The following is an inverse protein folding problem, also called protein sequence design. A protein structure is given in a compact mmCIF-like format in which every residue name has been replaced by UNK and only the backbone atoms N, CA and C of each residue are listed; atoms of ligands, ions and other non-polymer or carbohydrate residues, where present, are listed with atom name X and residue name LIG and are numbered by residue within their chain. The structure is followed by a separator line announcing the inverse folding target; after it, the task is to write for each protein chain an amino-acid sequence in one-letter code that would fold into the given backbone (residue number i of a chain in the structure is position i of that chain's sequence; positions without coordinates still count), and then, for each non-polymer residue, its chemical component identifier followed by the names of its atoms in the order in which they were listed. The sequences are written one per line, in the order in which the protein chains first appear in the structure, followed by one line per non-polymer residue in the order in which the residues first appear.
data_IF_166819113830
#
_entry.id   IF_166819113830
#
_cell.length_a   1.000
_cell.length_b   1.000
_cell.length_c   1.000
_cell.angle_alpha   90.00
_cell.angle_beta   90.00
_cell.angle_gamma   90.00
#
_symmetry.space_group_name_H-M   'P 1'
#
loop_
_entity.id
_entity.type
_entity.pdbx_description
1 polymer ?
#
# COMPACT_ATOMS: atom_id res chain seq x y z
N UNK A 1 25.09 -7.13 -0.48
CA UNK A 1 24.35 -6.58 -0.95
C UNK A 1 22.84 -6.49 -1.50
N UNK A 2 21.87 -5.85 -1.18
CA UNK A 2 20.09 -6.43 -1.19
C UNK A 2 19.86 -5.39 -2.45
N UNK A 3 18.92 -6.56 -3.09
CA UNK A 3 19.29 -6.17 -5.07
C UNK A 3 17.95 -4.81 -4.85
N UNK A 4 17.77 -4.32 -6.14
CA UNK A 4 17.19 -3.04 -6.13
C UNK A 4 15.28 -3.24 -6.01
N UNK A 5 14.93 -4.69 -6.19
CA UNK A 5 13.89 -4.87 -6.49
C UNK A 5 13.12 -5.30 -4.71
N UNK A 6 14.14 -6.22 -3.82
CA UNK A 6 13.81 -6.21 -2.48
C UNK A 6 13.67 -4.76 -1.80
N UNK A 7 14.49 -4.16 -2.02
CA UNK A 7 14.27 -2.35 -1.33
C UNK A 7 13.25 -1.92 -2.16
N UNK A 8 12.77 -2.06 -3.24
CA UNK A 8 11.24 -1.60 -3.36
C UNK A 8 10.65 -2.13 -2.68
N UNK A 9 10.21 -3.85 -2.67
CA UNK A 9 9.05 -4.41 -2.00
C UNK A 9 9.22 -4.15 -0.28
N UNK A 10 10.34 -4.05 -0.22
CA UNK A 10 10.33 -3.52 1.57
C UNK A 10 9.61 -2.22 1.89
N UNK A 11 10.48 -0.98 1.31
CA UNK A 11 9.28 0.36 1.13
C UNK A 11 8.33 0.21 1.13
N UNK A 12 7.64 -0.60 -0.19
CA UNK A 12 6.03 -0.36 0.01
C UNK A 12 5.80 -1.11 1.10
N UNK A 13 5.86 -2.11 1.42
CA UNK A 13 5.46 -2.74 2.82
C UNK A 13 5.63 -1.53 3.76
N UNK A 14 6.77 -0.93 4.28
CA UNK A 14 6.62 -0.08 5.27
C UNK A 14 5.45 1.36 5.06
N UNK A 15 5.40 1.21 4.05
CA UNK A 15 4.56 2.60 3.58
C UNK A 15 2.87 2.52 3.70
N UNK A 16 2.96 1.71 3.27
CA UNK A 16 1.23 0.58 3.80
C UNK A 16 1.43 0.84 5.32
N UNK A 17 2.37 -0.05 5.64
CA UNK A 17 1.97 0.23 7.35
C UNK A 17 2.23 0.68 7.91
N UNK A 18 2.53 2.46 7.53
CA UNK A 18 2.26 3.87 8.04
C UNK A 18 0.95 3.93 7.62
N UNK A 19 0.52 3.52 7.03
CA UNK A 19 -0.73 4.58 6.20
C UNK A 19 -1.87 3.13 7.38
N UNK A 20 -1.34 2.59 7.29
CA UNK A 20 -2.49 1.36 7.78
C UNK A 20 -2.85 1.89 9.90
N UNK A 21 -1.36 2.04 10.08
CA UNK A 21 -1.16 2.31 11.23
C UNK A 21 -1.70 3.75 11.91
N UNK A 22 -1.46 4.96 11.08
CA UNK A 22 -2.03 5.89 10.96
C UNK A 22 -3.53 6.10 11.08
N UNK A 23 -3.99 5.39 10.03
CA UNK A 23 -5.49 5.44 9.70
C UNK A 23 -6.10 4.69 10.99
N UNK A 24 -5.15 3.52 11.38
CA UNK A 24 -6.09 2.69 13.00
C UNK A 24 -6.16 3.58 14.26
N UNK A 25 -5.20 4.27 14.15
CA UNK A 25 -4.93 5.40 15.86
C UNK A 25 -6.18 6.45 15.49
N UNK A 26 -6.52 6.94 14.44
CA UNK A 26 -7.33 7.99 13.78
C UNK A 26 -8.52 7.51 13.93
N UNK A 27 -8.88 6.42 13.67
CA UNK A 27 -10.11 5.86 13.93
C UNK A 27 -10.61 5.18 15.32
N UNK A 28 -9.55 5.06 16.02
CA UNK A 28 -9.42 4.60 17.94
C UNK A 28 -9.43 5.73 18.59
N UNK A 29 -9.07 6.55 18.00
CA UNK A 29 -8.85 8.20 18.48
C UNK A 29 -10.00 8.73 19.74
N UNK A 30 -9.82 8.47 20.69
CA UNK A 30 -11.34 9.02 21.77
C UNK A 30 -11.80 10.11 21.75
N UNK A 31 -11.04 10.99 20.67
CA UNK A 31 -12.22 12.48 20.44
C UNK A 31 -11.77 12.65 18.84
N UNK A 32 -12.67 11.87 17.91
CA UNK A 32 -12.12 12.02 16.77
C UNK A 32 -12.66 13.20 15.90
N UNK A 33 -12.92 13.95 16.85
CA UNK A 33 -13.59 15.97 15.96
C UNK A 33 -12.43 16.66 16.75
N UNK A 34 -11.18 16.23 17.15
CA UNK A 34 -10.15 17.66 17.65
C UNK A 34 -9.68 17.91 17.06
N UNK A 35 -8.77 18.81 17.18
CA UNK A 35 -8.20 19.72 15.77
C UNK A 35 -6.50 18.24 15.56
N UNK A 36 -5.97 17.56 16.88
CA UNK A 36 -5.28 16.26 16.61
C UNK A 36 -5.56 15.19 15.60
N UNK A 37 -6.94 14.81 15.39
CA UNK A 37 -7.39 14.11 14.89
C UNK A 37 -7.91 14.28 13.47
N UNK A 38 -8.02 15.53 13.08
CA UNK A 38 -8.09 16.47 11.59
C UNK A 38 -6.81 16.45 11.09
N UNK A 39 -5.74 16.91 11.93
CA UNK A 39 -4.20 17.12 11.65
C UNK A 39 -3.52 15.77 11.01
N UNK A 40 -4.12 14.91 11.88
CA UNK A 40 -3.68 13.21 11.53
C UNK A 40 -4.56 13.02 10.17
N UNK A 41 -5.69 13.24 10.24
CA UNK A 41 -6.49 12.89 8.74
C UNK A 41 -5.69 13.34 8.09
N UNK A 42 -5.78 15.03 7.30
CA UNK A 42 -4.66 15.17 6.75
C UNK A 42 -3.72 15.11 6.40
N UNK A 43 -2.69 14.43 7.34
CA UNK A 43 -1.27 13.78 7.09
C UNK A 43 -1.68 12.77 6.47
N UNK A 44 -2.35 11.51 6.71
CA UNK A 44 -3.23 10.20 6.30
C UNK A 44 -2.64 10.72 4.86
N UNK A 45 -3.73 12.19 4.32
CA UNK A 45 -4.17 11.75 3.02
C UNK A 45 -2.36 12.28 1.85
N UNK A 46 -1.49 12.68 2.66
CA UNK A 46 -0.37 13.10 2.28
C UNK A 46 0.67 11.81 2.27
N UNK A 47 0.91 10.98 3.06
CA UNK A 47 0.91 9.55 3.19
C UNK A 47 0.35 8.69 1.70
N UNK A 48 -1.05 8.29 1.84
CA UNK A 48 -1.28 7.99 1.04
C UNK A 48 -0.81 8.72 -0.84
N UNK A 49 -0.83 10.02 -1.11
CA UNK A 49 -0.53 10.38 -2.13
C UNK A 49 0.95 10.31 -2.50
N UNK A 50 1.81 9.76 -1.33
CA UNK A 50 3.23 9.67 -1.24
C UNK A 50 3.22 8.40 -1.71
N UNK A 51 2.65 7.61 -1.17
CA UNK A 51 2.39 5.80 -1.51
C UNK A 51 2.09 5.77 -3.12
N UNK A 52 1.40 6.68 -3.49
CA UNK A 52 0.26 6.33 -4.99
C UNK A 52 1.55 7.01 -5.83
N UNK A 53 2.49 7.79 -5.82
CA UNK A 53 3.71 8.03 -6.68
C UNK A 53 4.96 7.57 -6.01
N UNK A 54 4.83 6.51 -5.61
CA UNK A 54 6.07 5.20 -5.09
C UNK A 54 5.35 4.60 -5.77
N UNK A 55 4.24 4.10 -5.67
CA UNK A 55 3.70 2.79 -6.57
C UNK A 55 3.73 2.83 -8.00
N UNK A 56 3.15 4.06 -8.66
CA UNK A 56 3.79 4.49 -10.16
C UNK A 56 4.99 4.70 -10.46
N UNK A 57 5.90 4.92 -9.93
CA UNK A 57 7.72 5.35 -9.95
C UNK A 57 7.78 3.55 -10.40
N UNK A 58 7.67 2.85 -9.38
CA UNK A 58 8.29 1.33 -9.38
C UNK A 58 6.78 0.28 -9.97
N UNK A 59 6.07 1.05 -9.75
CA UNK A 59 4.82 -0.34 -10.78
C UNK A 59 5.56 -1.27 -11.55
N UNK A 60 5.87 -1.80 -12.28
CA UNK A 60 6.31 -2.66 -13.21
C UNK A 60 6.92 -3.90 -11.98
N UNK A 61 7.61 -3.39 -11.02
CA UNK A 61 8.40 -4.05 -9.77
C UNK A 61 7.01 -4.83 -9.22
N UNK A 62 6.31 -3.84 -8.47
CA UNK A 62 5.24 -3.86 -7.65
C UNK A 62 4.49 -5.33 -8.37
N UNK A 63 4.23 -4.58 -9.81
CA UNK A 63 2.54 -5.94 -10.50
C UNK A 63 3.35 -7.41 -10.97
N UNK A 64 4.74 -6.95 -11.60
CA UNK A 64 5.76 -8.73 -11.12
C UNK A 64 5.38 -9.48 -10.18
N UNK A 65 5.56 -8.99 -9.10
CA UNK A 65 5.45 -9.76 -7.60
C UNK A 65 4.05 -9.53 -6.79
N UNK A 66 3.40 -9.35 -8.01
CA UNK A 66 1.37 -9.20 -7.38
C UNK A 66 1.49 -8.62 -6.53
N UNK A 67 1.69 -7.34 -6.11
CA UNK A 67 1.40 -6.44 -5.66
C UNK A 67 0.35 -5.32 -6.01
N UNK A 68 -0.87 -4.69 -5.34
CA UNK A 68 -1.40 -3.90 -5.82
C UNK A 68 -1.55 -2.56 -4.91
N UNK A 69 -1.88 -1.60 -5.53
CA UNK A 69 -2.00 -0.10 -4.46
C UNK A 69 -3.17 -0.39 -3.58
N UNK A 70 -2.71 0.32 -2.01
CA UNK A 70 -3.04 0.39 -1.44
C UNK A 70 -4.71 0.57 -1.63
N UNK A 71 -6.08 0.33 -0.87
CA UNK A 71 -7.24 -0.11 -1.14
C UNK A 71 -7.66 1.83 -0.71
N UNK A 72 -7.14 2.89 0.15
CA UNK A 72 -7.06 4.11 -0.04
C UNK A 72 -6.51 4.80 -1.11
N UNK A 73 -5.58 4.16 -1.74
CA UNK A 73 -5.59 4.89 -3.13
C UNK A 73 -5.71 5.40 -4.45
N UNK A 74 -5.73 6.30 -5.15
CA UNK A 74 -6.63 7.13 -5.54
C UNK A 74 -6.66 6.44 -7.03
N UNK A 75 -5.23 5.80 -7.23
CA UNK A 75 -4.57 5.15 -8.63
C UNK A 75 -5.72 4.16 -9.08
N UNK A 76 -6.12 4.06 -10.33
CA UNK A 76 -6.85 3.47 -11.42
C UNK A 76 -6.08 2.14 -11.63
N UNK A 77 -6.78 1.02 -11.33
CA UNK A 77 -6.17 -0.71 -11.00
C UNK A 77 -6.07 -0.99 -12.96
N UNK A 78 -4.27 -1.04 -13.23
CA UNK A 78 -4.71 -1.11 -15.01
C UNK A 78 -4.99 -2.49 -15.33
N UNK A 79 -5.71 -3.05 -16.00
CA UNK A 79 -4.91 -4.55 -16.88
C UNK A 79 -4.18 -5.26 -16.40
N UNK A 80 -3.26 -4.44 -16.91
CA UNK A 80 -1.56 -5.47 -16.76
C UNK A 80 -1.73 -6.00 -15.19
N UNK A 81 -1.62 -4.70 -14.46
CA UNK A 81 -1.46 -5.14 -13.19
C UNK A 81 -2.64 -6.22 -12.86
N UNK A 82 -3.74 -5.77 -12.65
CA UNK A 82 -4.55 -7.17 -12.15
C UNK A 82 -4.06 -8.67 -12.79
N UNK A 83 -3.64 -9.12 -14.35
CA UNK A 83 -3.29 -10.20 -14.81
C UNK A 83 -1.94 -10.45 -13.96
N UNK A 84 -1.17 -9.83 -13.54
CA UNK A 84 0.28 -9.65 -13.13
C UNK A 84 -0.10 -10.26 -11.68
N UNK A 85 -1.19 -10.06 -11.08
CA UNK A 85 -1.90 -10.27 -9.94
C UNK A 85 -1.96 -11.81 -9.93
N UNK A 86 -2.92 -12.23 -11.02
CA UNK A 86 -3.79 -13.11 -10.95
C UNK A 86 -3.06 -13.90 -10.93
N UNK A 87 -1.70 -13.97 -12.50
CA UNK A 87 -0.71 -14.51 -13.02
C UNK A 87 0.30 -15.02 -11.23
N UNK A 88 0.62 -14.22 -10.63
CA UNK A 88 1.27 -14.48 -9.34
C UNK A 88 0.41 -15.29 -8.31
N UNK A 89 -0.85 -15.34 -8.29
CA UNK A 89 -2.05 -16.36 -6.86
C UNK A 89 -2.21 -17.42 -7.99
N UNK A 90 -2.03 -17.89 -8.98
CA UNK A 90 -1.89 -18.77 -9.88
C UNK A 90 -1.30 -19.47 -9.77
N UNK A 91 0.45 -18.71 -9.80
CA UNK A 91 1.85 -19.38 -9.41
C UNK A 91 1.81 -20.00 -8.05
N UNK A 92 1.37 -18.73 -6.90
CA UNK A 92 1.67 -19.20 -5.57
C UNK A 92 0.45 -19.25 -5.01
N UNK A 93 -0.61 -20.56 -5.00
CA UNK A 93 -1.43 -20.72 -4.09
C UNK A 93 -1.51 -20.23 -2.69
N UNK A 94 -2.28 -19.71 -2.44
CA UNK A 94 -2.02 -19.82 -0.55
C UNK A 94 -2.62 -20.87 -0.07
N UNK A 95 -1.98 -21.33 1.04
CA UNK A 95 -1.77 -22.45 1.20
C UNK A 95 -3.17 -22.14 2.35
N UNK A 96 -3.82 -22.87 2.13
CA UNK A 96 -5.13 -22.94 3.11
C UNK A 96 -4.29 -23.81 4.59
N UNK A 97 -4.36 -22.60 5.44
CA UNK A 97 -4.30 -23.60 6.64
C UNK A 97 -5.43 -24.51 7.23
N UNK A 98 -4.66 -25.38 7.30
CA UNK A 98 -5.79 -26.53 7.91
C UNK A 98 -6.22 -25.75 9.25
#
# INVERSE_FOLDING_TARGET
MISFEHRVLSEYRLKIAKVDTLANSIINHRNPKCQEAKDASEFLDLLVSEMDRFYEDNSSVLSNHGKRPHARSRLAESREWIENVERFYKNNPKRRRK
#
